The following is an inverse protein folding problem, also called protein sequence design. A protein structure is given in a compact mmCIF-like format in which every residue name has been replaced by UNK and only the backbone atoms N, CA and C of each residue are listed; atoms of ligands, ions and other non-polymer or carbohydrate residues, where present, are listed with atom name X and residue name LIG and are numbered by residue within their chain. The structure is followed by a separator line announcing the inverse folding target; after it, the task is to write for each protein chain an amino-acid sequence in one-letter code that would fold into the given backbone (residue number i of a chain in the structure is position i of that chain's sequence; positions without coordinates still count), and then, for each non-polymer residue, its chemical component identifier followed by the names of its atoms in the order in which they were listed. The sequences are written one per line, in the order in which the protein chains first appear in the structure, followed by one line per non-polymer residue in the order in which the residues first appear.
data_IF_018345518408
#
_entry.id   IF_018345518408
#
_cell.length_a   1.000
_cell.length_b   1.000
_cell.length_c   1.000
_cell.angle_alpha   90.00
_cell.angle_beta   90.00
_cell.angle_gamma   90.00
#
_symmetry.space_group_name_H-M   'P 1'
#
loop_
_entity.id
_entity.type
_entity.pdbx_description
1 polymer ?
#
# COMPACT_ATOMS: atom_id res chain seq x y z
N UNK A 1 2.35 -21.60 -22.42
CA UNK A 1 2.15 -20.22 -22.43
C UNK A 1 2.90 -18.90 -21.68
N UNK A 2 3.53 -18.79 -21.99
CA UNK A 2 4.46 -17.08 -21.59
C UNK A 2 3.17 -17.27 -20.30
N UNK A 3 3.86 -16.70 -19.29
CA UNK A 3 3.58 -16.27 -17.66
C UNK A 3 3.84 -14.72 -17.77
N UNK A 4 2.93 -13.50 -18.13
CA UNK A 4 3.18 -12.27 -17.69
C UNK A 4 3.97 -12.15 -16.16
N UNK A 5 5.45 -11.08 -15.85
CA UNK A 5 5.81 -10.93 -14.86
C UNK A 5 4.74 -10.13 -14.30
N UNK A 6 3.73 -10.62 -13.03
CA UNK A 6 3.01 -9.87 -12.29
C UNK A 6 3.87 -8.83 -11.35
N UNK A 7 3.52 -7.85 -11.19
CA UNK A 7 3.53 -6.35 -10.03
C UNK A 7 3.16 -7.18 -8.84
N UNK A 8 3.97 -6.67 -7.73
CA UNK A 8 3.77 -7.11 -6.96
C UNK A 8 3.73 -5.86 -5.70
N UNK A 9 2.60 -4.78 -5.24
CA UNK A 9 3.02 -3.72 -5.20
C UNK A 9 2.59 -3.40 -3.89
N UNK A 10 3.14 -2.78 -2.70
CA UNK A 10 2.47 -2.26 -1.77
C UNK A 10 2.36 -0.84 -1.57
N UNK A 11 1.13 -0.50 -0.75
CA UNK A 11 0.81 1.15 -0.99
C UNK A 11 1.12 1.54 0.42
N UNK A 12 1.63 2.05 0.55
CA UNK A 12 1.79 3.18 1.71
C UNK A 12 0.26 3.19 2.37
N UNK A 13 -0.08 3.23 3.53
CA UNK A 13 -1.20 3.67 4.44
C UNK A 13 -1.59 5.07 4.02
N UNK A 14 -0.70 6.26 4.06
CA UNK A 14 -1.01 7.30 3.40
C UNK A 14 -2.27 7.78 1.92
N UNK A 15 -1.78 6.75 1.49
CA UNK A 15 -2.31 6.61 -0.10
C UNK A 15 -3.79 6.09 0.10
N UNK A 16 -3.70 5.24 1.02
CA UNK A 16 -4.76 4.49 1.01
C UNK A 16 -6.22 5.63 1.59
N UNK A 17 -5.42 6.34 3.07
CA UNK A 17 -6.27 7.32 2.92
C UNK A 17 -6.57 8.57 2.11
N UNK A 18 -5.52 8.99 1.59
CA UNK A 18 -5.78 9.34 0.12
C UNK A 18 -6.96 9.55 -0.54
N UNK A 19 -7.20 8.03 -1.03
CA UNK A 19 -8.28 7.74 -1.92
C UNK A 19 -9.71 7.92 -1.18
N UNK A 20 -10.01 7.47 -0.03
CA UNK A 20 -11.07 8.06 0.65
C UNK A 20 -11.35 8.91 0.82
N UNK A 21 -10.26 10.31 1.20
CA UNK A 21 -10.55 11.73 1.62
C UNK A 21 -11.38 11.76 0.02
N UNK A 22 -11.00 11.98 -1.07
CA UNK A 22 -10.88 12.39 -2.29
C UNK A 22 -12.18 11.52 -2.86
N UNK A 23 -12.95 10.52 -2.28
CA UNK A 23 -13.75 9.77 -3.22
C UNK A 23 -12.79 9.55 -4.76
N UNK A 24 -12.01 9.85 -5.15
CA UNK A 24 -11.37 9.33 -6.56
C UNK A 24 -10.61 8.36 -6.61
N UNK A 25 -11.54 7.07 -7.25
CA UNK A 25 -10.62 5.69 -6.75
C UNK A 25 -10.41 5.49 -8.40
N UNK A 26 -9.73 6.99 -9.49
CA UNK A 26 -9.78 6.37 -10.50
C UNK A 26 -8.23 6.12 -10.75
N UNK A 27 -7.40 6.30 -10.19
CA UNK A 27 -6.02 5.98 -9.72
C UNK A 27 -6.16 4.41 -9.08
N UNK A 28 -7.05 4.23 -8.34
CA UNK A 28 -6.85 2.61 -7.55
C UNK A 28 -7.37 1.67 -8.65
N UNK A 29 -8.33 2.08 -8.76
CA UNK A 29 -9.31 1.08 -10.16
C UNK A 29 -8.68 -0.23 -10.81
N UNK A 30 -7.70 0.92 -11.53
CA UNK A 30 -6.30 -0.38 -12.28
C UNK A 30 -5.87 -1.27 -11.07
N UNK A 31 -5.74 -0.77 -10.43
CA UNK A 31 -4.60 -1.91 -9.19
C UNK A 31 -5.56 -2.98 -8.89
N UNK A 32 -7.18 -2.65 -8.79
CA UNK A 32 -8.01 -3.64 -8.84
C UNK A 32 -8.30 -4.75 -9.52
N UNK A 33 -8.62 -4.18 -10.75
CA UNK A 33 -9.04 -4.60 -12.14
C UNK A 33 -8.37 -5.63 -13.11
N UNK A 34 -6.58 -5.18 -12.70
CA UNK A 34 -5.25 -5.73 -13.27
C UNK A 34 -5.10 -7.67 -12.92
N UNK A 35 -5.23 -8.40 -13.71
CA UNK A 35 -4.68 -9.35 -13.64
C UNK A 35 -3.47 -9.75 -13.20
N UNK A 36 -2.75 -8.61 -13.64
CA UNK A 36 -1.40 -8.42 -13.02
C UNK A 36 -1.08 -8.05 -12.04
N UNK A 37 -1.60 -7.50 -11.50
CA UNK A 37 -1.11 -6.68 -10.23
C UNK A 37 -1.88 -7.54 -8.81
N UNK A 38 -1.24 -7.82 -7.80
CA UNK A 38 -1.28 -8.47 -7.05
C UNK A 38 -0.49 -7.16 -6.21
N UNK A 39 -1.58 -6.93 -4.70
CA UNK A 39 -2.13 -6.03 -3.65
C UNK A 39 -1.10 -7.05 -2.39
N UNK A 40 -0.32 -6.09 -1.92
CA UNK A 40 0.41 -7.00 -0.65
C UNK A 40 0.10 -6.42 0.26
N UNK A 41 -0.48 -6.74 1.30
CA UNK A 41 -0.66 -6.38 2.57
C UNK A 41 -0.08 -7.46 3.86
N UNK A 42 -0.02 -6.87 4.78
CA UNK A 42 0.15 -7.49 6.17
C UNK A 42 -0.71 -6.72 6.82
N UNK A 43 -0.89 -7.17 8.30
CA UNK A 43 -1.85 -7.54 9.04
C UNK A 43 -0.96 -6.00 9.89
N UNK A 44 -0.12 -5.76 10.19
CA UNK A 44 0.40 -4.21 10.60
C UNK A 44 -0.03 -3.19 9.98
N UNK A 45 0.07 -3.83 8.53
CA UNK A 45 -0.23 -2.45 7.43
C UNK A 45 -1.97 -2.56 7.36
N UNK A 46 -3.01 -3.64 7.56
CA UNK A 46 -4.31 -3.14 7.75
C UNK A 46 -4.71 -2.50 9.28
N UNK A 47 -3.93 -2.94 9.69
CA UNK A 47 -4.31 -2.50 11.20
C UNK A 47 -4.34 -0.66 11.31
N UNK A 48 -2.48 -0.73 11.08
CA UNK A 48 -2.50 1.14 10.58
C UNK A 48 -3.57 1.79 9.88
N UNK A 49 -3.97 1.23 8.97
CA UNK A 49 -4.83 1.51 8.10
C UNK A 49 -6.08 1.99 8.66
N UNK A 50 -6.69 0.75 8.95
CA UNK A 50 -8.21 1.05 10.37
C UNK A 50 -8.00 1.98 10.83
N UNK A 51 -7.10 1.80 11.91
CA UNK A 51 -6.59 2.90 12.93
C UNK A 51 -6.58 4.45 12.14
N UNK A 52 -5.86 4.30 11.41
CA UNK A 52 -5.33 6.22 11.07
C UNK A 52 -6.93 6.54 10.22
N UNK A 53 -7.52 5.33 9.69
CA UNK A 53 -8.99 6.04 8.89
C UNK A 53 -9.79 6.55 10.16
N UNK A 54 -9.63 6.00 11.27
CA UNK A 54 -10.55 6.36 11.95
C UNK A 54 -10.67 7.91 13.01
N UNK A 55 -9.54 8.08 12.58
CA UNK A 55 -9.00 9.53 13.14
C UNK A 55 -10.24 10.22 13.13
N UNK A 56 -10.35 11.45 14.07
CA UNK A 56 -11.84 12.44 13.90
C UNK A 56 -11.49 13.47 12.86
N UNK A 57 -10.17 13.81 12.78
CA UNK A 57 -9.69 14.00 11.49
C UNK A 57 -9.95 14.21 9.99
N UNK A 58 -10.26 12.54 9.77
CA UNK A 58 -10.35 11.79 8.73
C UNK A 58 -12.23 11.95 8.29
N UNK A 59 -12.64 11.02 9.65
CA UNK A 59 -13.79 10.76 9.82
C UNK A 59 -15.24 11.56 8.91
N UNK A 60 -14.89 13.21 9.00
CA UNK A 60 -16.15 13.63 8.65
C UNK A 60 -15.91 13.70 7.40
N UNK A 61 -14.90 12.95 6.27
CA UNK A 61 -15.07 13.32 5.14
C UNK A 61 -15.83 12.26 4.40
N UNK A 62 -15.84 10.86 5.22
CA UNK A 62 -16.14 9.53 4.26
C UNK A 62 -16.88 9.03 5.54
N UNK A 63 -17.58 8.15 5.07
CA UNK A 63 -18.70 7.29 5.74
C UNK A 63 -17.83 6.25 5.83
N UNK A 64 -18.43 4.99 7.74
CA UNK A 64 -17.77 4.26 7.67
C UNK A 64 -18.09 3.44 6.33
N UNK A 65 -19.47 3.17 5.64
CA UNK A 65 -19.58 2.65 4.44
C UNK A 65 -18.96 2.38 3.44
N UNK A 66 -17.89 3.18 3.02
CA UNK A 66 -17.23 4.42 2.25
C UNK A 66 -15.61 2.89 2.89
N UNK A 67 -15.16 2.91 3.83
CA UNK A 67 -14.27 2.46 4.52
C UNK A 67 -14.60 1.05 4.43
N UNK A 68 -15.95 0.59 4.61
CA UNK A 68 -15.68 -1.41 4.60
C UNK A 68 -16.05 -1.32 3.00
N UNK A 69 -16.22 -0.89 2.23
CA UNK A 69 -16.54 -1.15 0.65
C UNK A 69 -14.82 -1.53 0.45
N UNK A 70 -14.11 0.19 0.50
CA UNK A 70 -12.80 -0.46 0.45
C UNK A 70 -11.93 -1.24 1.33
N UNK A 71 -11.96 -1.97 2.26
CA UNK A 71 -11.73 -3.30 3.25
C UNK A 71 -12.26 -4.46 2.23
N UNK A 72 -13.24 -4.65 1.96
CA UNK A 72 -13.88 -5.90 1.22
C UNK A 72 -12.94 -6.10 -0.16
N UNK A 73 -13.05 -4.89 -0.64
CA UNK A 73 -12.31 -4.52 -2.18
C UNK A 73 -10.41 -5.55 -1.82
N UNK A 74 -9.95 -4.62 -0.58
CA UNK A 74 -8.66 -4.88 -0.19
C UNK A 74 -8.46 -6.76 -0.26
N UNK A 75 -9.52 -6.86 0.65
CA UNK A 75 -9.51 -8.35 1.47
C UNK A 75 -9.69 -9.51 -0.02
N UNK A 76 -10.94 -8.78 -0.44
CA UNK A 76 -10.43 -9.93 -2.29
C UNK A 76 -9.59 -9.91 -3.00
N UNK A 77 -8.79 -8.77 -3.06
CA UNK A 77 -7.51 -8.41 -3.86
C UNK A 77 -6.46 -9.23 -3.49
N UNK A 78 -5.97 -8.24 -1.96
CA UNK A 78 -5.07 -8.27 -1.24
C UNK A 78 -4.60 -10.04 -1.49
N UNK A 79 -2.77 -10.24 -1.28
CA UNK A 79 -2.11 -11.81 -0.77
C UNK A 79 -1.73 -10.94 0.43
N UNK A 80 -1.63 -11.65 1.58
CA UNK A 80 -1.46 -11.38 3.07
C UNK A 80 -0.12 -12.32 3.33
N UNK A 81 1.14 -11.26 4.12
CA UNK A 81 2.17 -11.58 4.01
C UNK A 81 2.77 -11.67 5.58
N UNK A 82 3.14 -12.93 6.06
CA UNK A 82 3.78 -13.02 7.48
C UNK A 82 5.19 -12.37 7.02
N UNK A 83 5.15 -11.18 7.71
CA UNK A 83 6.34 -10.50 7.98
C UNK A 83 7.32 -11.09 8.99
N UNK A 84 8.75 -11.17 8.82
CA UNK A 84 9.41 -11.64 9.40
C UNK A 84 10.93 -10.74 9.74
N UNK A 85 11.21 -10.26 8.79
CA UNK A 85 11.88 -8.93 8.68
C UNK A 85 12.01 -7.98 9.43
N UNK A 86 12.84 -7.20 10.12
CA UNK A 86 13.18 -6.29 10.78
C UNK A 86 14.13 -5.04 9.90
N UNK A 87 13.39 -4.81 8.49
CA UNK A 87 14.23 -3.58 8.05
C UNK A 87 14.55 -2.16 8.88
N UNK A 88 15.43 -1.45 9.19
CA UNK A 88 15.75 -0.10 10.09
C UNK A 88 16.15 0.96 9.02
N UNK A 89 16.47 1.01 8.45
CA UNK A 89 17.03 1.90 7.33
C UNK A 89 16.37 3.30 6.78
N UNK A 90 14.51 3.20 7.33
CA UNK A 90 14.28 5.02 6.76
C UNK A 90 14.57 5.97 8.15
N UNK A 91 14.52 6.62 7.31
CA UNK A 91 14.96 8.16 8.40
C UNK A 91 13.89 7.67 9.55
N UNK A 92 12.68 8.04 8.96
CA UNK A 92 11.10 7.96 9.95
C UNK A 92 11.08 6.35 10.56
N UNK A 93 11.08 5.96 11.85
CA UNK A 93 11.67 4.65 11.91
C UNK A 93 10.15 3.70 11.60
N UNK A 94 9.03 4.71 11.70
CA UNK A 94 7.45 3.66 11.78
C UNK A 94 7.15 3.70 10.36
N UNK A 95 7.38 4.35 9.22
CA UNK A 95 8.09 3.48 8.06
C UNK A 95 8.47 2.20 7.83
N UNK A 96 9.30 1.85 8.66
CA UNK A 96 10.03 1.09 8.39
C UNK A 96 9.44 -0.66 8.37
N UNK A 97 8.25 -0.93 8.62
CA UNK A 97 7.50 -1.74 8.52
C UNK A 97 6.97 -1.90 7.44
N UNK A 98 6.63 -0.66 6.33
CA UNK A 98 6.39 -1.11 5.17
C UNK A 98 7.63 -1.47 4.06
N UNK A 99 8.47 -1.18 4.46
CA UNK A 99 9.76 -1.80 3.85
C UNK A 99 10.24 -3.27 4.35
N UNK A 100 9.94 -3.70 5.32
CA UNK A 100 9.90 -5.03 6.16
C UNK A 100 9.24 -5.81 5.14
N UNK A 101 7.57 -5.50 4.82
CA UNK A 101 6.45 -6.08 3.96
C UNK A 101 7.50 -6.00 2.49
N UNK A 102 7.56 -4.67 2.07
CA UNK A 102 8.20 -5.25 0.70
C UNK A 102 8.90 -6.75 0.58
N UNK A 103 10.14 -6.66 1.57
CA UNK A 103 10.95 -7.05 0.89
C UNK A 103 10.62 -8.40 1.24
N UNK A 104 9.27 -8.96 2.54
CA UNK A 104 9.08 -10.26 2.67
C UNK A 104 7.99 -10.87 1.96
N UNK A 105 7.36 -9.77 1.32
CA UNK A 105 6.54 -10.00 -0.05
C UNK A 105 7.02 -9.85 -1.18
N UNK A 106 8.59 -9.95 -1.16
CA UNK A 106 8.95 -9.88 -2.96
C UNK A 106 8.49 -8.66 -3.64
N UNK A 107 7.86 -7.87 -3.14
CA UNK A 107 7.22 -6.80 -3.55
C UNK A 107 8.07 -6.29 -5.45
N UNK A 108 7.69 -6.08 -6.37
CA UNK A 108 7.93 -5.12 -7.42
C UNK A 108 8.31 -3.56 -6.95
N UNK A 109 7.11 -3.22 -6.34
CA UNK A 109 7.13 -1.91 -5.99
C UNK A 109 6.61 -1.54 -5.13
N UNK A 110 6.88 -0.36 -3.90
CA UNK A 110 6.17 0.20 -3.06
C UNK A 110 6.27 1.46 -3.42
N UNK A 111 4.83 2.11 -2.93
CA UNK A 111 4.55 3.17 -3.99
C UNK A 111 3.72 3.99 -2.68
N UNK A 112 4.30 4.78 -2.31
CA UNK A 112 4.80 6.29 -1.67
C UNK A 112 4.25 7.58 -1.91
N UNK A 113 3.87 8.16 -0.91
CA UNK A 113 4.28 9.79 -1.38
C UNK A 113 5.06 10.21 -0.26
N UNK A 114 5.71 9.79 0.63
CA UNK A 114 6.55 10.04 2.03
C UNK A 114 7.76 10.06 1.09
N UNK A 115 8.90 11.35 1.60
CA UNK A 115 10.00 11.97 0.86
C UNK A 115 11.16 10.85 1.63
N UNK A 116 10.64 10.45 3.19
CA UNK A 116 11.74 9.80 3.62
C UNK A 116 11.96 8.02 2.97
N UNK A 117 10.83 7.40 2.57
CA UNK A 117 11.12 6.32 1.81
C UNK A 117 11.57 6.75 0.02
N UNK A 118 11.04 7.62 -0.45
CA UNK A 118 11.23 8.20 -1.86
C UNK A 118 12.84 8.23 -1.74
N UNK A 119 13.40 8.79 -0.92
CA UNK A 119 14.76 9.18 -1.34
C UNK A 119 15.25 7.88 -1.24
N UNK A 120 14.71 6.81 -0.48
CA UNK A 120 15.96 5.27 -0.53
C UNK A 120 15.62 4.74 -2.61
N UNK A 121 14.40 5.63 -3.08
CA UNK A 121 14.79 4.86 -4.55
C UNK A 121 14.12 3.43 -4.47
N UNK A 122 14.86 2.90 -3.60
CA UNK A 122 14.47 0.93 -3.70
C UNK A 122 15.25 0.30 -2.58
N UNK A 123 14.43 -0.75 -2.36
CA UNK A 123 15.07 -1.75 -1.13
C UNK A 123 15.09 -2.80 -2.21
N UNK A 124 15.79 -3.69 -2.03
CA UNK A 124 16.31 -4.65 -2.69
C UNK A 124 16.13 -4.52 -4.19
N UNK A 125 14.94 -5.07 -4.37
CA UNK A 125 14.48 -5.30 -6.16
C UNK A 125 13.28 -4.58 -6.16
N UNK A 126 12.73 -4.07 -4.97
CA UNK A 126 11.30 -3.42 -4.86
C UNK A 126 11.59 -1.60 -6.04
N UNK A 127 11.29 -1.08 -6.11
CA UNK A 127 11.14 0.17 -6.67
C UNK A 127 10.34 1.02 -5.69
N UNK A 128 10.93 2.31 -5.50
CA UNK A 128 10.19 2.95 -4.54
C UNK A 128 10.02 4.16 -5.21
N UNK A 129 8.35 4.41 -5.45
CA UNK A 129 8.03 5.48 -6.36
C UNK A 129 6.55 6.36 -6.15
N UNK A 130 6.33 7.26 -6.29
CA UNK A 130 5.25 7.52 -6.51
C UNK A 130 4.13 6.64 -7.02
N UNK A 131 2.44 7.04 -6.70
CA UNK A 131 1.64 6.76 -7.80
C UNK A 131 1.46 7.16 -9.33
N UNK A 132 1.50 8.60 -9.26
CA UNK A 132 1.68 9.41 -10.44
C UNK A 132 3.58 9.04 -11.28
N UNK A 133 4.02 8.09 -11.23
CA UNK A 133 5.35 7.78 -11.59
C UNK A 133 4.67 6.34 -11.96
N UNK A 134 4.15 5.99 -10.97
CA UNK A 134 4.02 4.31 -11.36
C UNK A 134 2.87 3.97 -12.27
N UNK A 135 1.53 4.99 -12.95
CA UNK A 135 1.03 4.94 -13.57
C UNK A 135 1.60 5.87 -14.71
#
# INVERSE_FOLDING_TARGET
MAKKAKHRIVIDTNLWISFLLTSDYSKIDPLFSSEYIVLLFSQELLDEFIEVAQRPKFRKYFSLTDLEDLLTKVRMKAEFISVTSNIEICRDPNDNFLLSLAQDGKATHLITGDKDLLVLQKIGKSKILTITEYL
#
